data_IF_473858645032
#
_entry.id   IF_473858645032
#
_cell.length_a   1.000
_cell.length_b   1.000
_cell.length_c   1.000
_cell.angle_alpha   90.00
_cell.angle_beta   90.00
_cell.angle_gamma   90.00
#
_symmetry.space_group_name_H-M   'P 1'
#
loop_
_entity.id
_entity.type
_entity.pdbx_description
1 polymer ?
#
# COMPACT_ATOMS: atom_id res chain seq x y z
N UNK A 1 9.89 -9.88 -6.20
CA UNK A 1 10.68 -10.44 -7.39
C UNK A 1 9.96 -9.61 -8.57
N UNK A 2 9.94 -9.77 -9.68
CA UNK A 2 9.26 -8.42 -11.00
C UNK A 2 8.32 -9.59 -11.78
N UNK A 3 7.00 -9.11 -11.53
CA UNK A 3 5.85 -9.36 -11.76
C UNK A 3 5.99 -9.49 -13.56
N UNK A 4 5.38 -10.74 -14.21
CA UNK A 4 5.85 -10.81 -15.82
C UNK A 4 4.09 -11.07 -15.82
N UNK A 5 3.94 -10.74 -17.33
CA UNK A 5 2.83 -12.25 -17.94
C UNK A 5 2.76 -13.27 -18.02
N UNK A 6 4.07 -13.73 -18.17
CA UNK A 6 4.35 -15.60 -17.84
C UNK A 6 3.68 -15.75 -16.09
N UNK A 7 4.20 -14.51 -15.36
CA UNK A 7 3.94 -15.41 -13.85
C UNK A 7 2.20 -15.11 -13.57
N UNK A 8 1.55 -14.34 -14.58
CA UNK A 8 0.13 -14.56 -14.45
C UNK A 8 -0.65 -15.57 -14.81
N UNK A 9 -1.95 -16.04 -14.06
CA UNK A 9 -2.75 -17.03 -14.90
C UNK A 9 -3.68 -17.13 -15.98
N UNK A 10 -4.11 -17.89 -17.07
CA UNK A 10 -4.68 -17.61 -17.98
C UNK A 10 -6.17 -17.06 -16.96
N UNK A 11 -7.34 -16.21 -17.68
CA UNK A 11 -8.57 -16.10 -16.72
C UNK A 11 -9.50 -17.44 -16.78
N UNK A 12 -9.18 -18.36 -17.12
CA UNK A 12 -9.80 -20.25 -17.49
C UNK A 12 -9.01 -20.39 -15.73
N UNK A 13 -7.46 -20.51 -15.91
CA UNK A 13 -7.07 -20.88 -14.77
C UNK A 13 -7.11 -20.24 -13.38
N UNK A 14 -6.94 -18.68 -13.34
CA UNK A 14 -7.68 -18.23 -12.27
C UNK A 14 -9.20 -18.45 -11.99
N UNK A 15 -9.87 -18.41 -12.65
CA UNK A 15 -11.17 -19.01 -12.38
C UNK A 15 -11.57 -19.90 -11.66
N UNK A 16 -10.30 -21.30 -11.96
CA UNK A 16 -10.54 -22.43 -10.88
C UNK A 16 -10.22 -22.05 -9.72
N UNK A 17 -8.93 -21.48 -9.30
CA UNK A 17 -8.39 -21.10 -8.20
C UNK A 17 -8.65 -20.02 -7.22
N UNK A 18 -9.17 -19.26 -7.86
CA UNK A 18 -9.43 -17.89 -7.57
C UNK A 18 -10.29 -17.47 -6.22
N UNK A 19 -11.36 -18.43 -5.72
CA UNK A 19 -11.26 -19.00 -4.29
C UNK A 19 -10.31 -19.25 -3.03
N UNK A 20 -9.25 -20.34 -3.43
CA UNK A 20 -8.46 -20.31 -2.43
C UNK A 20 -7.12 -19.22 -2.49
N UNK A 21 -7.40 -18.72 -3.63
CA UNK A 21 -6.30 -17.42 -4.00
C UNK A 21 -6.81 -16.29 -3.18
N UNK A 22 -7.70 -16.26 -2.95
CA UNK A 22 -8.72 -15.01 -2.45
C UNK A 22 -8.18 -15.73 -0.81
N UNK A 23 -8.21 -16.35 -0.20
CA UNK A 23 -8.44 -17.22 1.22
C UNK A 23 -6.97 -16.89 1.46
N UNK A 24 -5.93 -17.30 0.63
CA UNK A 24 -4.29 -16.74 0.69
C UNK A 24 -3.92 -15.60 0.92
N UNK A 25 -4.64 -14.83 0.22
CA UNK A 25 -4.35 -13.24 0.28
C UNK A 25 -4.71 -12.36 1.50
N UNK A 26 -6.30 -13.10 1.81
CA UNK A 26 -6.80 -12.39 2.89
C UNK A 26 -6.00 -12.65 4.61
N UNK A 27 -5.47 -14.08 4.67
CA UNK A 27 -4.41 -14.37 5.56
C UNK A 27 -3.41 -13.39 4.92
N UNK A 28 -2.66 -13.50 4.61
CA UNK A 28 -1.59 -12.62 3.97
C UNK A 28 -1.59 -11.42 4.34
N UNK A 29 -2.87 -10.84 3.87
CA UNK A 29 -2.87 -9.18 4.03
C UNK A 29 -3.23 -8.80 5.53
N UNK A 30 -3.29 -9.88 6.66
CA UNK A 30 -3.32 -9.33 8.01
C UNK A 30 -1.68 -9.14 8.35
N UNK A 31 -0.97 -9.52 8.12
CA UNK A 31 0.45 -9.30 8.43
C UNK A 31 0.62 -8.25 7.20
N UNK A 32 0.49 -7.48 6.21
CA UNK A 32 0.56 -6.32 5.93
C UNK A 32 -0.29 -5.16 6.05
N UNK A 33 -1.66 -5.07 7.05
CA UNK A 33 -2.14 -4.22 6.93
C UNK A 33 -2.07 -3.85 8.65
N UNK A 34 -2.46 -2.20 8.80
CA UNK A 34 -2.20 -1.17 9.82
C UNK A 34 -3.04 -0.38 9.81
N UNK A 35 -3.84 -0.29 10.90
CA UNK A 35 -4.99 1.12 11.11
C UNK A 35 -3.90 2.09 11.51
N UNK A 36 -4.50 3.16 11.42
CA UNK A 36 -3.76 4.64 11.79
C UNK A 36 -4.94 5.49 12.65
N UNK A 37 -5.01 5.36 12.96
CA UNK A 37 -5.87 5.83 13.97
C UNK A 37 -7.72 5.58 13.68
N UNK A 38 -8.87 6.09 13.85
CA UNK A 38 -9.73 5.31 13.63
C UNK A 38 -10.27 5.37 11.89
N UNK A 39 -9.64 5.84 11.13
CA UNK A 39 -10.24 6.30 9.49
C UNK A 39 -9.41 6.13 8.85
N UNK A 40 -7.62 5.82 8.82
CA UNK A 40 -6.78 5.37 7.87
C UNK A 40 -6.86 4.07 7.47
N UNK A 41 -6.73 3.39 6.82
CA UNK A 41 -5.74 2.09 6.82
C UNK A 41 -4.68 2.10 5.58
N UNK A 42 -3.43 1.56 6.24
CA UNK A 42 -2.69 1.44 5.50
C UNK A 42 -2.27 -0.55 4.92
N UNK A 43 -2.57 -0.78 3.99
CA UNK A 43 -1.93 -1.63 3.11
C UNK A 43 -0.72 -1.83 2.48
N UNK A 44 0.31 -2.28 3.34
CA UNK A 44 1.92 -2.82 2.58
C UNK A 44 1.34 -3.48 1.35
N UNK A 45 2.00 -3.22 0.47
CA UNK A 45 2.11 -3.97 -0.94
C UNK A 45 3.04 -4.51 -0.84
N UNK A 46 2.60 -5.80 -1.54
CA UNK A 46 4.21 -6.51 -2.00
C UNK A 46 3.91 -7.49 -2.99
N UNK A 47 4.54 -8.09 -4.17
CA UNK A 47 4.38 -9.27 -5.15
C UNK A 47 3.06 -10.03 -4.50
N UNK A 48 2.71 -10.41 -3.62
CA UNK A 48 1.47 -11.22 -3.50
C UNK A 48 0.17 -10.40 -3.72
N UNK A 49 0.30 -9.37 -2.74
CA UNK A 49 -1.07 -8.88 -3.04
C UNK A 49 -1.02 -7.79 -4.09
N UNK A 50 -0.25 -7.33 -4.99
CA UNK A 50 -0.26 -6.88 -6.47
C UNK A 50 -0.69 -7.88 -7.46
N UNK A 51 0.14 -8.71 -7.45
CA UNK A 51 -0.07 -10.28 -8.05
C UNK A 51 -1.80 -10.77 -7.85
N UNK A 52 -2.06 -10.34 -6.85
CA UNK A 52 -3.66 -10.59 -6.78
C UNK A 52 -4.40 -9.99 -7.18
N UNK A 53 -4.13 -8.40 -6.88
CA UNK A 53 -4.93 -7.22 -7.35
C UNK A 53 -4.84 -7.00 -9.08
N UNK A 54 -3.77 -7.90 -9.65
CA UNK A 54 -3.96 -7.43 -11.09
C UNK A 54 -5.00 -8.41 -11.77
N UNK A 55 -4.55 -10.09 -11.33
CA UNK A 55 -5.42 -11.01 -11.61
C UNK A 55 -7.12 -10.89 -11.62
N UNK A 56 -7.47 -9.92 -9.98
CA UNK A 56 -8.75 -9.80 -9.95
C UNK A 56 -9.33 -8.37 -10.74
N UNK A 57 -8.20 -7.94 -11.32
CA UNK A 57 -8.67 -6.45 -12.06
C UNK A 57 -8.66 -7.63 -13.62
N UNK A 58 -7.76 -8.09 -14.06
CA UNK A 58 -8.15 -9.34 -15.48
C UNK A 58 -9.02 -10.08 -15.44
N UNK A 59 -9.72 -10.65 -14.32
CA UNK A 59 -10.58 -11.48 -14.17
C UNK A 59 -12.39 -10.66 -13.99
N UNK A 60 -12.30 -9.38 -13.44
CA UNK A 60 -13.06 -9.05 -13.47
C UNK A 60 -13.99 -8.01 -15.03
N UNK A 61 -12.29 -7.50 -15.29
CA UNK A 61 -12.80 -6.61 -16.61
C UNK A 61 -12.90 -7.57 -18.03
N UNK A 62 -12.00 -8.70 -17.65
CA UNK A 62 -12.32 -10.00 -18.36
C UNK A 62 -11.29 -9.74 -20.07
N UNK A 63 -10.31 -9.12 -19.47
CA UNK A 63 -8.71 -8.88 -20.22
C UNK A 63 -8.08 -9.86 -20.13
N UNK A 64 -8.03 -10.35 -21.23
CA UNK A 64 -6.84 -11.31 -21.90
C UNK A 64 -6.20 -11.17 -22.90
N UNK A 65 -6.44 -9.84 -24.03
CA UNK A 65 -5.66 -9.30 -24.99
C UNK A 65 -4.19 -8.83 -24.24
N UNK A 66 -2.58 -9.34 -25.01
CA UNK A 66 -2.01 -8.44 -24.31
C UNK A 66 -1.44 -7.54 -24.05
N UNK A 67 -2.11 -6.40 -24.72
CA UNK A 67 -2.19 -5.17 -24.69
C UNK A 67 -3.08 -4.36 -23.22
N UNK A 68 -3.87 -5.22 -22.90
CA UNK A 68 -4.92 -4.86 -21.72
C UNK A 68 -3.64 -5.43 -20.53
N UNK A 69 -3.24 -6.92 -20.74
CA UNK A 69 -2.32 -7.72 -19.82
C UNK A 69 -0.99 -6.37 -19.69
N UNK A 70 -0.81 -5.81 -19.89
CA UNK A 70 0.70 -5.04 -20.12
C UNK A 70 0.34 -3.57 -19.66
N UNK A 71 -1.09 -3.14 -19.67
CA UNK A 71 -1.44 -1.56 -19.26
C UNK A 71 -1.78 -1.90 -17.87
N UNK A 72 -2.31 -3.36 -17.61
CA UNK A 72 -2.45 -3.46 -15.71
C UNK A 72 -1.52 -3.87 -14.94
N UNK A 73 0.10 -4.39 -15.68
CA UNK A 73 1.09 -4.74 -15.39
C UNK A 73 1.84 -3.31 -15.09
N UNK A 74 1.67 -2.07 -16.15
CA UNK A 74 2.30 -0.44 -16.01
C UNK A 74 1.93 -0.82 -14.84
N UNK A 75 0.57 -0.19 -14.60
CA UNK A 75 -0.31 0.42 -13.45
C UNK A 75 0.05 -0.12 -12.23
N UNK A 76 -0.10 -1.77 -12.07
CA UNK A 76 0.57 -2.22 -10.89
C UNK A 76 1.66 -2.66 -10.35
N UNK A 77 2.11 -2.89 -10.96
CA UNK A 77 4.23 -3.40 -10.91
C UNK A 77 4.63 -1.80 -10.01
N UNK A 78 4.30 -0.90 -10.20
CA UNK A 78 5.05 0.08 -9.63
C UNK A 78 5.00 0.09 -8.03
N UNK A 79 3.51 -0.33 -7.92
CA UNK A 79 3.33 -0.73 -6.46
C UNK A 79 4.10 -1.74 -5.45
N UNK A 80 5.03 -2.58 -6.24
CA UNK A 80 6.14 -3.57 -5.82
C UNK A 80 6.75 -2.88 -4.91
N UNK A 81 7.30 -2.87 -3.87
CA UNK A 81 8.68 -2.94 -2.74
C UNK A 81 10.59 -2.71 -3.87
N UNK A 82 10.79 -2.04 -3.97
CA UNK A 82 12.27 -2.35 -4.58
C UNK A 82 13.35 -3.04 -4.18
N UNK A 83 13.37 -3.05 -2.67
CA UNK A 83 14.54 -3.07 -1.39
C UNK A 83 14.85 -1.91 -0.74
N UNK A 84 14.69 -0.52 -0.96
CA UNK A 84 14.78 0.16 -0.57
C UNK A 84 13.90 1.14 -0.31
N UNK A 85 12.92 0.50 -0.46
CA UNK A 85 11.37 1.54 0.10
C UNK A 85 10.29 0.29 0.38
N UNK A 86 9.48 0.72 1.49
CA UNK A 86 8.09 0.59 1.31
C UNK A 86 7.01 1.42 0.38
N UNK A 87 6.23 0.00 -0.15
CA UNK A 87 5.04 0.96 -1.00
C UNK A 87 3.56 0.38 -0.10
N UNK A 88 2.45 1.11 -0.31
CA UNK A 88 1.49 1.11 0.64
C UNK A 88 0.40 1.91 -0.49
N UNK A 89 -0.80 0.70 -0.17
CA UNK A 89 -2.21 1.81 -0.54
C UNK A 89 -2.80 2.16 0.94
N UNK A 90 -3.10 3.57 0.79
CA UNK A 90 -3.13 4.28 1.97
C UNK A 90 -5.11 4.32 1.75
N UNK A 91 -5.98 4.15 2.60
CA UNK A 91 -7.24 4.09 2.45
C UNK A 91 -7.59 4.99 3.64
N UNK A 92 -8.71 5.80 3.25
CA UNK A 92 -9.87 6.62 4.22
C UNK A 92 -11.12 6.33 4.40
N UNK A 93 -10.95 5.29 5.26
CA UNK A 93 -12.65 5.17 5.87
C UNK A 93 -13.53 5.96 6.49
N UNK A 94 -14.76 5.55 6.17
CA UNK A 94 -15.94 6.89 6.66
C UNK A 94 -16.64 6.17 5.88
N UNK A 95 -17.87 5.30 7.07
CA UNK A 95 -19.04 4.78 7.17
C UNK A 95 -20.20 4.74 6.10
N UNK A 96 -20.53 6.37 6.88
CA UNK A 96 -21.30 7.21 6.11
C UNK A 96 -20.92 8.47 4.32
N UNK A 97 -21.85 7.97 3.66
CA UNK A 97 -21.06 8.90 2.31
C UNK A 97 -20.80 10.43 2.75
N UNK A 98 -21.91 10.82 3.63
CA UNK A 98 -22.07 12.71 3.54
C UNK A 98 -20.58 12.51 4.43
N UNK A 99 -20.60 11.90 5.79
CA UNK A 99 -19.37 12.00 6.11
C UNK A 99 -18.15 12.22 5.47
N UNK A 100 -18.05 11.00 4.66
CA UNK A 100 -16.81 10.60 3.75
C UNK A 100 -16.40 11.94 3.33
N UNK A 101 -17.61 12.54 2.15
CA UNK A 101 -17.23 13.69 1.24
C UNK A 101 -16.77 14.78 1.75
N UNK A 102 -16.91 15.32 3.67
CA UNK A 102 -17.12 16.22 4.41
C UNK A 102 -15.27 15.88 4.91
N UNK A 103 -15.37 14.84 4.93
CA UNK A 103 -13.70 14.01 5.77
C UNK A 103 -12.80 14.50 4.62
N UNK A 104 -13.11 13.78 3.60
CA UNK A 104 -12.20 13.98 2.30
C UNK A 104 -12.26 15.70 1.78
N UNK A 105 -12.68 16.53 1.63
CA UNK A 105 -12.60 17.92 2.01
C UNK A 105 -11.22 18.45 3.19
N UNK A 106 -12.02 17.93 3.88
CA UNK A 106 -11.43 18.47 5.66
C UNK A 106 -9.43 18.06 5.19
N UNK A 107 -9.20 16.64 4.69
CA UNK A 107 -8.16 15.70 4.72
C UNK A 107 -6.99 15.96 3.49
N UNK A 108 -7.29 16.58 2.65
CA UNK A 108 -6.41 17.42 1.51
C UNK A 108 -5.24 17.34 2.18
N UNK A 109 -4.53 16.68 1.12
CA UNK A 109 -2.80 16.60 1.35
C UNK A 109 -2.38 15.75 3.06
N UNK A 110 -3.52 14.47 2.92
CA UNK A 110 -3.41 13.44 4.04
C UNK A 110 -2.05 12.82 3.88
N UNK A 111 -2.30 12.25 2.88
CA UNK A 111 -1.30 11.45 1.85
C UNK A 111 0.08 12.14 1.74
N UNK A 112 0.63 12.98 2.02
CA UNK A 112 2.23 13.66 2.33
C UNK A 112 2.62 13.91 3.68
N UNK A 113 1.30 13.85 4.65
CA UNK A 113 1.59 14.06 6.64
C UNK A 113 1.43 12.66 7.06
N UNK A 114 1.55 11.22 6.21
CA UNK A 114 1.91 10.17 6.56
C UNK A 114 3.43 9.83 6.63
N UNK A 115 3.71 9.28 7.56
CA UNK A 115 5.71 8.89 8.26
C UNK A 115 5.54 7.73 8.64
N UNK A 116 6.67 7.32 8.67
CA UNK A 116 7.11 5.85 9.24
C UNK A 116 8.51 6.65 10.36
N UNK A 117 9.00 5.98 11.50
CA UNK A 117 9.98 6.35 11.97
C UNK A 117 11.04 4.50 12.50
N UNK A 118 12.04 4.80 12.14
CA UNK A 118 13.30 4.05 12.84
C UNK A 118 13.38 4.21 13.89
N UNK A 119 13.64 3.63 14.98
CA UNK A 119 14.09 3.72 16.27
C UNK A 119 15.54 4.52 16.48
N UNK A 120 15.60 5.48 16.78
CA UNK A 120 17.00 6.84 16.89
C UNK A 120 17.36 7.48 15.15
N UNK A 121 16.60 7.46 14.45
CA UNK A 121 16.16 7.92 12.70
C UNK A 121 15.30 9.29 12.60
N UNK A 122 15.48 9.41 11.87
CA UNK A 122 14.25 10.77 11.56
C UNK A 122 13.37 10.19 10.69
N UNK A 123 12.00 10.61 11.17
CA UNK A 123 10.83 10.17 10.27
C UNK A 123 11.15 10.78 8.64
N UNK A 124 10.69 9.28 7.75
CA UNK A 124 10.40 9.37 6.37
C UNK A 124 8.90 9.43 6.22
N UNK A 125 8.87 10.37 5.66
CA UNK A 125 7.35 10.91 5.03
C UNK A 125 6.95 9.98 3.96
N UNK A 126 5.88 9.84 3.68
CA UNK A 126 5.18 9.29 2.42
C UNK A 126 5.69 10.51 1.25
N UNK A 127 5.87 9.78 0.01
CA UNK A 127 5.74 10.15 -1.26
C UNK A 127 4.74 9.34 -1.98
N UNK A 128 3.92 10.74 -2.26
CA UNK A 128 2.26 9.86 -2.55
C UNK A 128 1.98 10.16 -4.17
N UNK A 129 1.39 9.63 -4.44
CA UNK A 129 0.36 9.24 -6.24
C UNK A 129 1.13 10.15 -7.20
N UNK A 130 2.53 9.63 -7.40
CA UNK A 130 3.86 9.70 -8.02
C UNK A 130 3.32 9.58 -9.80
N UNK A 131 2.40 8.11 -9.74
CA UNK A 131 1.94 7.70 -10.99
C UNK A 131 0.45 8.50 -11.35
N UNK A 132 0.04 8.94 -10.58
CA UNK A 132 -1.69 9.91 -11.09
C UNK A 132 -1.34 11.21 -11.43
N UNK A 133 -2.26 11.86 -12.42
CA UNK A 133 -2.23 13.00 -12.71
C UNK A 133 -3.50 13.68 -11.77
N UNK A 134 -2.70 14.94 -10.88
CA UNK A 134 -4.16 15.45 -9.76
C UNK A 134 -4.57 16.12 -10.57
N UNK A 135 -6.39 15.81 -10.71
CA UNK A 135 -7.23 16.30 -11.24
C UNK A 135 -8.36 17.50 -10.73
N UNK A 136 -8.07 17.39 -9.27
CA UNK A 136 -8.75 18.60 -8.77
C UNK A 136 -8.12 18.84 -7.04
N UNK A 137 -8.32 20.10 -7.46
CA UNK A 137 -7.54 20.22 -5.91
C UNK A 137 -8.48 20.41 -4.86
N UNK A 138 -10.11 20.80 -5.01
CA UNK A 138 -11.04 20.06 -4.17
C UNK A 138 -11.44 19.34 -2.99
N UNK A 139 -10.91 18.43 -3.45
CA UNK A 139 -10.88 17.27 -2.41
C UNK A 139 -9.91 16.14 -2.67
N UNK A 140 -9.26 15.13 -1.19
CA UNK A 140 -8.75 14.10 -1.52
C UNK A 140 -9.67 13.09 -2.57
N UNK A 141 -8.36 12.07 -2.69
CA UNK A 141 -9.10 10.71 -2.92
C UNK A 141 -9.00 10.06 -1.90
N UNK A 142 -10.09 8.87 -1.39
CA UNK A 142 -10.32 7.62 -0.59
C UNK A 142 -9.13 6.70 -0.66
N UNK A 143 -8.38 6.95 -1.57
CA UNK A 143 -7.14 5.53 -1.81
C UNK A 143 -6.05 6.61 -2.21
N UNK A 144 -4.79 6.36 -2.09
CA UNK A 144 -3.69 7.11 -2.18
C UNK A 144 -2.99 5.61 -2.47
N UNK A 145 -1.54 6.12 -3.34
CA UNK A 145 -0.45 4.84 -3.56
C UNK A 145 0.58 5.66 -2.60
N UNK A 146 1.56 5.13 -1.64
CA UNK A 146 2.38 5.90 -0.88
C UNK A 146 3.36 4.73 -0.95
N UNK A 147 4.82 6.34 -0.93
CA UNK A 147 6.27 5.42 -1.10
C UNK A 147 6.84 5.83 0.22
N UNK A 148 7.73 5.04 0.71
CA UNK A 148 8.34 5.71 2.12
C UNK A 148 9.87 4.92 1.69
N UNK A 149 10.70 5.93 1.82
CA UNK A 149 12.11 5.66 1.16
C UNK A 149 12.88 5.51 2.54
N UNK A 150 13.63 4.40 2.25
CA UNK A 150 14.87 4.00 3.26
C UNK A 150 16.15 4.37 3.16
N UNK A 151 16.93 5.29 4.24
CA UNK A 151 18.53 4.65 3.89
C UNK A 151 19.41 3.39 4.29
N UNK A 152 20.29 3.04 3.73
CA UNK A 152 20.82 1.74 4.18
C UNK A 152 21.08 2.06 5.40
N UNK A 153 21.41 2.83 6.51
CA UNK A 153 21.38 3.05 8.15
C UNK A 153 20.08 2.58 8.60
N UNK A 154 18.99 3.03 7.86
CA UNK A 154 17.34 2.63 8.57
C UNK A 154 17.51 1.13 8.26
N UNK A 155 17.97 0.75 7.02
CA UNK A 155 17.57 -0.63 6.76
C UNK A 155 18.10 -1.72 7.80
N UNK A 156 19.48 -1.14 7.84
CA UNK A 156 20.90 -2.16 9.23
C UNK A 156 19.98 -2.01 10.24
N UNK A 157 19.20 -0.76 10.77
CA UNK A 157 18.85 -0.74 12.49
C UNK A 157 17.62 -1.46 12.44
N UNK A 158 16.94 -1.62 10.96
CA UNK A 158 15.70 -2.86 11.28
C UNK A 158 15.91 -4.21 11.34
N UNK A 159 16.56 -4.53 10.70
CA UNK A 159 17.65 -5.55 10.65
C UNK A 159 18.60 -5.92 11.93
N UNK A 160 18.91 -5.29 12.80
CA UNK A 160 18.92 -5.40 14.17
C UNK A 160 18.36 -5.37 15.17
N UNK A 161 16.87 -5.49 15.21
CA UNK A 161 15.88 -5.40 15.82
C UNK A 161 15.18 -3.68 16.11
N UNK A 162 15.89 -2.81 15.32
CA UNK A 162 15.33 -1.66 15.91
C UNK A 162 13.76 -1.49 15.57
N UNK A 163 13.04 -0.84 16.79
CA UNK A 163 11.54 -0.70 16.25
C UNK A 163 11.47 0.08 14.88
N UNK A 164 9.95 -0.22 14.61
CA UNK A 164 9.67 1.13 13.38
C UNK A 164 8.48 1.40 14.16
N UNK A 165 7.97 2.55 13.61
CA UNK A 165 6.39 3.37 14.57
C UNK A 165 6.00 3.94 12.87
N UNK A 166 4.75 4.24 13.01
CA UNK A 166 4.10 4.97 12.01
C UNK A 166 3.14 5.81 12.78
N UNK A 167 3.05 7.23 12.10
CA UNK A 167 2.25 7.86 12.47
C UNK A 167 1.76 9.12 11.55
N UNK A 168 0.92 10.20 11.64
CA UNK A 168 0.20 11.38 10.59
C UNK A 168 0.16 12.45 11.49
N UNK A 169 0.60 13.32 10.85
CA UNK A 169 0.74 14.86 11.84
C UNK A 169 0.41 15.56 11.02
N UNK A 170 -1.27 15.40 9.74
CA UNK A 170 -2.01 16.69 9.40
C UNK A 170 -2.53 17.17 10.40
N UNK A 171 -2.86 18.44 9.87
CA UNK A 171 -3.45 19.09 11.05
C UNK A 171 -5.43 18.72 11.43
N UNK A 172 -6.16 18.11 10.55
CA UNK A 172 -6.95 17.83 10.27
C UNK A 172 -7.23 16.45 11.31
N UNK A 173 -6.06 15.35 11.24
CA UNK A 173 -5.96 14.26 11.80
C UNK A 173 -4.58 13.56 12.28
N UNK A 174 -4.39 14.25 13.64
CA UNK A 174 -2.98 13.96 14.38
C UNK A 174 -3.46 12.70 14.90
N UNK A 175 -2.01 11.81 14.47
CA UNK A 175 -1.62 10.47 14.94
C UNK A 175 -0.13 10.28 15.41
N UNK A 176 -0.05 10.06 16.78
CA UNK A 176 1.03 10.00 16.99
C UNK A 176 1.73 8.66 16.54
N UNK A 177 2.84 8.32 16.69
CA UNK A 177 3.78 7.48 16.41
C UNK A 177 3.57 5.95 17.25
N UNK A 178 2.71 5.43 16.53
CA UNK A 178 1.92 3.79 16.59
C UNK A 178 3.33 2.90 16.28
N UNK A 179 3.65 1.96 17.38
CA UNK A 179 4.25 0.50 17.24
C UNK A 179 3.16 -0.33 16.06
N UNK A 180 4.55 -0.65 15.02
CA UNK A 180 3.88 -1.58 13.80
C UNK A 180 4.18 -3.00 14.45
N UNK A 181 2.90 -3.16 14.61
CA UNK A 181 3.15 -5.09 15.34
C UNK A 181 4.19 -6.02 15.06
N UNK A 182 4.78 -6.61 15.83
CA UNK A 182 5.81 -7.68 15.63
C UNK A 182 5.81 -8.94 14.23
N UNK A 183 4.48 -9.24 13.90
CA UNK A 183 4.37 -9.96 13.00
C UNK A 183 4.11 -8.63 11.22
N UNK A 184 3.78 -8.16 11.59
CA UNK A 184 4.01 -7.25 10.19
C UNK A 184 5.20 -6.07 10.20
N UNK A 185 5.98 -6.23 10.55
CA UNK A 185 7.36 -5.31 10.83
C UNK A 185 8.47 -6.90 10.36
N UNK A 186 7.64 -7.71 10.89
CA UNK A 186 8.88 -9.22 10.22
C UNK A 186 7.97 -9.40 8.59
N UNK A 187 7.13 -9.23 8.06
CA UNK A 187 6.86 -9.23 6.95
C UNK A 187 7.59 -8.47 6.42
N UNK A 188 7.24 -7.04 6.76
CA UNK A 188 7.78 -5.39 6.12
C UNK A 188 9.42 -5.67 5.75
N UNK A 189 10.50 -6.47 6.38
CA UNK A 189 11.78 -6.27 6.62
C UNK A 189 12.30 -7.77 5.57
N UNK A 190 10.88 -7.95 5.07
CA UNK A 190 11.76 -9.29 3.90
C UNK A 190 11.48 -8.10 2.39
N UNK A 191 10.61 -6.97 2.19
CA UNK A 191 10.74 -6.05 1.10
C UNK A 191 11.81 -4.98 1.20
N UNK A 192 12.76 -5.21 2.21
CA UNK A 192 13.78 -4.03 2.15
C UNK A 192 15.25 -5.19 2.49
N UNK A 193 15.71 -4.65 1.28
CA UNK A 193 17.42 -5.69 0.98
C UNK A 193 18.35 -4.91 1.48
#
# INVERSE_FOLDING_TARGET
MTITRDSLLTLESYAKVRKAMRDEVIEHKKNRLVHVGNHLTVLFEDETTIRYQIQEMLHIEKIFDEAGIDAELDAYVPLVPDGNNLKATLQIEYVNEVERRAALARLIGIEDRMFMRVEGEQAVYAIADEDLQRDNDEKTSAVHFVRFEFTPRMKERLRDGARLTIGCDHPNYPVPDQDIAPQVLASLRNDLR
#
